data_IF_488788306656
#
_entry.id   IF_488788306656
#
_cell.length_a   1.000
_cell.length_b   1.000
_cell.length_c   1.000
_cell.angle_alpha   90.00
_cell.angle_beta   90.00
_cell.angle_gamma   90.00
#
_symmetry.space_group_name_H-M   'P 1'
#
loop_
_entity.id
_entity.type
_entity.pdbx_description
1 polymer ?
#
# COMPACT_ATOMS: atom_id res chain seq x y z
N UNK A 1 -1.18 5.35 -3.22
CA UNK A 1 -1.06 4.56 -3.62
C UNK A 1 0.22 4.67 -4.82
N UNK A 2 0.19 5.66 -5.54
CA UNK A 2 1.34 5.93 -6.78
C UNK A 2 2.80 6.20 -6.03
N UNK A 3 2.85 7.47 -4.95
CA UNK A 3 3.78 7.95 -4.48
C UNK A 3 4.65 7.09 -4.00
N UNK A 4 4.04 6.08 -3.41
CA UNK A 4 4.88 4.99 -2.11
C UNK A 4 5.19 4.05 -3.81
N UNK A 5 4.72 3.48 -4.39
CA UNK A 5 5.53 2.74 -5.96
C UNK A 5 6.54 3.24 -6.33
N UNK A 6 6.33 4.79 -6.45
CA UNK A 6 7.67 5.60 -7.55
C UNK A 6 8.79 5.75 -6.25
N UNK A 7 8.17 5.82 -4.72
CA UNK A 7 10.17 6.21 -4.20
C UNK A 7 10.16 4.79 -3.96
N UNK A 8 9.14 4.34 -3.75
CA UNK A 8 9.95 1.94 -3.55
C UNK A 8 10.66 2.32 -5.03
N UNK A 9 10.39 2.40 -5.91
CA UNK A 9 11.14 1.96 -7.39
C UNK A 9 12.22 2.82 -7.41
N UNK A 10 12.23 4.17 -7.07
CA UNK A 10 13.84 5.36 -6.73
C UNK A 10 14.69 4.54 -5.87
N UNK A 11 14.12 3.75 -4.76
CA UNK A 11 15.34 3.32 -3.36
C UNK A 11 15.78 2.44 -4.30
N UNK A 12 17.51 2.46 -4.16
CA UNK A 12 18.64 1.41 -4.35
C UNK A 12 18.79 0.34 -3.66
N UNK A 13 18.46 0.93 -2.48
CA UNK A 13 17.97 -0.13 -1.24
C UNK A 13 16.68 -0.05 -0.45
N UNK A 14 16.22 -1.81 -0.22
CA UNK A 14 15.35 -1.81 0.50
C UNK A 14 15.99 -2.60 1.70
N UNK A 15 15.28 -2.73 2.96
CA UNK A 15 15.25 -3.88 4.26
C UNK A 15 14.75 -5.03 3.82
N UNK A 16 15.71 -5.92 3.39
CA UNK A 16 14.70 -7.01 2.20
C UNK A 16 14.48 -7.47 1.24
N UNK A 17 13.49 -7.99 0.28
CA UNK A 17 13.52 -7.87 -0.70
C UNK A 17 12.47 -6.91 -1.27
N UNK A 18 12.66 -6.13 -2.40
CA UNK A 18 11.83 -5.05 -2.75
C UNK A 18 10.82 -5.46 -3.35
N UNK A 19 10.45 -7.01 -3.73
CA UNK A 19 8.83 -7.13 -3.77
C UNK A 19 7.76 -7.67 -2.26
N UNK A 20 8.70 -7.69 -1.76
CA UNK A 20 7.85 -7.71 -0.04
C UNK A 20 7.08 -6.26 0.11
N UNK A 21 7.75 -5.19 0.20
CA UNK A 21 7.52 -3.53 0.22
C UNK A 21 6.74 -3.46 -0.83
N UNK A 22 6.97 -4.30 -1.70
CA UNK A 22 5.75 -4.10 -3.20
C UNK A 22 3.99 -4.27 -2.74
N UNK A 23 3.83 -5.79 -1.77
CA UNK A 23 2.97 -6.50 -1.68
C UNK A 23 2.48 -5.60 -0.25
N UNK A 24 3.30 -4.65 0.42
CA UNK A 24 3.28 -3.98 1.92
C UNK A 24 1.71 -2.61 1.29
N UNK A 25 2.77 -1.75 0.57
CA UNK A 25 2.23 -0.60 -0.38
C UNK A 25 0.65 -1.32 -0.75
N UNK A 26 0.74 -2.06 -1.51
CA UNK A 26 -0.53 -2.84 -1.70
C UNK A 26 -1.81 -2.95 -0.71
N UNK A 27 -1.17 -3.76 0.39
CA UNK A 27 -1.98 -4.28 1.12
C UNK A 27 -2.39 -3.23 1.85
N UNK A 28 -1.87 -2.17 2.45
CA UNK A 28 -2.29 -0.95 3.31
C UNK A 28 -2.93 -0.31 2.54
N UNK A 29 -3.17 -0.11 0.60
CA UNK A 29 -3.97 0.56 -0.06
C UNK A 29 -5.02 0.32 0.31
N UNK A 30 -5.44 -1.25 0.81
CA UNK A 30 -6.48 -1.65 0.84
C UNK A 30 -7.37 -1.55 2.23
N UNK A 31 -7.10 -0.88 2.79
CA UNK A 31 -7.31 -0.87 4.53
C UNK A 31 -8.20 0.45 4.16
N UNK A 32 -8.03 1.59 3.63
CA UNK A 32 -9.19 2.87 3.11
C UNK A 32 -10.53 1.70 2.93
N UNK A 33 -10.59 1.14 1.51
CA UNK A 33 -11.60 0.83 1.40
C UNK A 33 -12.02 -0.13 2.44
N UNK A 34 -11.68 -0.90 2.78
CA UNK A 34 -11.69 -1.83 3.47
C UNK A 34 -12.81 -1.10 4.98
N UNK A 35 -12.09 -0.17 5.33
CA UNK A 35 -12.54 0.68 6.79
C UNK A 35 -13.68 1.58 5.76
N UNK A 36 -13.77 1.89 4.79
CA UNK A 36 -15.05 2.52 4.14
C UNK A 36 -16.40 1.50 3.90
N UNK A 37 -15.94 0.64 3.30
CA UNK A 37 -17.27 -0.43 3.53
C UNK A 37 -17.79 -1.12 4.76
N UNK A 38 -16.58 -1.12 5.48
CA UNK A 38 -17.11 -1.33 6.98
C UNK A 38 -18.05 -0.29 8.18
N UNK A 39 -17.50 0.93 7.95
CA UNK A 39 -17.87 2.38 8.28
C UNK A 39 -18.52 3.64 7.65
N UNK A 40 -18.05 3.48 6.78
CA UNK A 40 -18.83 4.50 6.06
C UNK A 40 -19.83 4.35 4.79
N UNK A 41 -19.95 2.60 5.00
CA UNK A 41 -21.36 2.58 3.85
C UNK A 41 -22.57 2.27 4.77
N UNK A 42 -23.07 3.45 4.76
CA UNK A 42 -24.49 3.52 5.28
C UNK A 42 -25.46 2.57 3.97
N UNK A 43 -26.17 1.66 4.26
CA UNK A 43 -27.62 1.08 3.82
C UNK A 43 -28.28 2.08 3.77
#
# INVERSE_FOLDING_TARGET
MLAALIDLLRRERTKGPKWVWVLVVVLVNLVGPIVYLLFGREE
#
